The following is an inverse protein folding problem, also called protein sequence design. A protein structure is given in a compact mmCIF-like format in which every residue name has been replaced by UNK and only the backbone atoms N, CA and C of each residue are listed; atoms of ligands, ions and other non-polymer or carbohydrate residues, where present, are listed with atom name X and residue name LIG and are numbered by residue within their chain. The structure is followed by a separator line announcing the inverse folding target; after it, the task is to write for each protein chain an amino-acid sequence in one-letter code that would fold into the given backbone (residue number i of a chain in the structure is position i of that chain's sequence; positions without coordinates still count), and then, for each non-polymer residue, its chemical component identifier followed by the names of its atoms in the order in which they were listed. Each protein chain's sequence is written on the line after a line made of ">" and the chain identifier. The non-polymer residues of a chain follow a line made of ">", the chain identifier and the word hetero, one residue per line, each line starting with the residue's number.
data_IF_444976884958
#
_entry.id   IF_444976884958
#
_cell.length_a   1.000
_cell.length_b   1.000
_cell.length_c   1.000
_cell.angle_alpha   90.00
_cell.angle_beta   90.00
_cell.angle_gamma   90.00
#
_symmetry.space_group_name_H-M   'P 1'
#
loop_
_entity.id
_entity.type
_entity.pdbx_description
1 polymer ?
#
# COMPACT_ATOMS: atom_id res chain seq x y z
N UNK A 1 67.51 -9.19 5.57
CA UNK A 1 66.35 -9.81 5.51
C UNK A 1 65.42 -8.62 6.73
N UNK A 2 65.39 -8.28 8.06
CA UNK A 2 64.40 -7.66 8.94
C UNK A 2 64.84 -5.82 8.62
N UNK A 3 65.65 -5.12 8.06
CA UNK A 3 65.87 -3.83 7.76
C UNK A 3 64.91 -3.35 6.88
N UNK A 4 64.92 -4.38 5.58
CA UNK A 4 64.22 -4.26 4.68
C UNK A 4 63.01 -4.34 4.77
N UNK A 5 62.21 -5.05 6.11
CA UNK A 5 61.14 -5.07 6.04
C UNK A 5 60.73 -3.79 6.98
N UNK A 6 61.27 -3.44 8.05
CA UNK A 6 60.98 -2.27 8.49
C UNK A 6 61.16 -1.09 7.78
N UNK A 7 61.54 -1.28 6.71
CA UNK A 7 61.46 -0.03 5.71
C UNK A 7 60.03 -0.15 5.07
N UNK A 8 59.46 -1.32 4.73
CA UNK A 8 58.52 -1.68 3.58
C UNK A 8 57.35 -1.37 4.84
N UNK A 9 56.79 -1.50 6.23
CA UNK A 9 56.20 -1.24 7.43
C UNK A 9 56.02 0.25 7.74
N UNK A 10 57.46 1.36 7.49
CA UNK A 10 57.29 2.35 7.40
C UNK A 10 56.67 2.99 6.34
N UNK A 11 57.15 2.46 4.90
CA UNK A 11 56.23 3.35 3.89
C UNK A 11 54.52 3.21 4.08
N UNK A 12 54.06 1.67 4.55
CA UNK A 12 52.75 1.39 4.27
C UNK A 12 51.89 2.31 5.37
N UNK A 13 52.82 2.63 6.13
CA UNK A 13 52.29 3.50 7.76
C UNK A 13 51.99 4.76 7.38
N UNK A 14 53.35 5.71 6.74
CA UNK A 14 53.11 6.91 6.00
C UNK A 14 51.99 6.89 4.95
N UNK A 15 51.50 5.59 3.79
CA UNK A 15 50.89 5.35 3.20
C UNK A 15 49.55 5.86 3.45
N UNK A 16 49.02 4.79 4.84
CA UNK A 16 48.08 4.42 5.48
C UNK A 16 47.36 6.54 5.90
N UNK A 17 48.41 6.90 7.02
CA UNK A 17 47.91 8.19 7.20
C UNK A 17 47.47 9.25 6.38
N UNK A 18 48.70 9.17 4.89
CA UNK A 18 48.23 10.02 4.16
C UNK A 18 46.70 9.76 3.35
N UNK A 19 46.64 8.50 3.27
CA UNK A 19 45.09 8.42 3.04
C UNK A 19 43.58 8.44 4.44
N UNK A 20 43.83 8.63 4.93
CA UNK A 20 43.40 8.69 6.57
C UNK A 20 43.03 10.17 6.44
N UNK A 21 43.98 11.57 6.09
CA UNK A 21 44.42 12.76 6.05
C UNK A 21 43.54 13.12 4.43
N UNK A 22 43.26 12.49 3.66
CA UNK A 22 42.86 12.67 2.20
C UNK A 22 41.42 12.29 2.60
N UNK A 23 40.71 10.81 3.13
CA UNK A 23 39.74 10.91 3.47
C UNK A 23 39.20 11.29 4.13
N UNK A 24 39.73 12.19 5.26
CA UNK A 24 39.40 13.14 5.79
C UNK A 24 38.73 14.46 4.80
N UNK A 25 39.71 14.92 4.03
CA UNK A 25 39.41 16.36 3.33
C UNK A 25 38.09 16.32 2.57
N UNK A 26 38.24 14.98 1.76
CA UNK A 26 37.02 14.56 1.22
C UNK A 26 35.59 14.36 2.05
N UNK A 27 35.46 13.89 2.89
CA UNK A 27 34.34 13.98 4.00
C UNK A 27 34.35 15.41 4.48
N UNK A 28 34.95 16.10 4.80
CA UNK A 28 34.93 17.60 5.11
C UNK A 28 33.95 18.25 3.87
N UNK A 29 34.97 17.81 2.52
CA UNK A 29 34.23 18.37 1.59
C UNK A 29 32.82 18.17 0.78
N UNK A 30 32.44 17.06 1.27
CA UNK A 30 30.86 16.58 1.84
C UNK A 30 30.05 17.36 2.91
N UNK A 31 30.74 17.76 3.64
CA UNK A 31 29.89 18.45 5.01
C UNK A 31 29.60 17.31 5.85
N UNK A 32 29.96 15.97 4.93
CA UNK A 32 30.09 14.48 6.53
C UNK A 32 30.95 13.95 7.51
N UNK A 33 29.97 13.89 8.70
CA UNK A 33 30.60 13.08 9.51
C UNK A 33 30.73 11.07 9.43
N UNK A 34 31.73 10.67 10.12
CA UNK A 34 31.67 9.53 9.95
C UNK A 34 30.89 8.76 10.70
N UNK A 35 29.73 9.40 11.03
CA UNK A 35 28.51 8.31 11.82
C UNK A 35 27.14 9.08 10.88
N UNK A 36 27.62 9.81 10.10
CA UNK A 36 25.87 9.86 9.10
C UNK A 36 26.50 9.37 8.03
N UNK A 37 28.01 8.66 7.46
CA UNK A 37 28.17 8.07 6.13
C UNK A 37 27.65 6.73 6.62
N UNK A 38 27.76 6.45 8.04
CA UNK A 38 27.52 4.78 8.20
C UNK A 38 25.62 4.95 8.39
N UNK A 39 25.06 5.74 8.61
CA UNK A 39 23.77 5.96 8.84
C UNK A 39 23.42 5.70 7.66
N UNK A 40 23.68 6.57 6.61
CA UNK A 40 23.41 7.02 5.13
C UNK A 40 24.00 5.32 4.48
N UNK A 41 25.01 4.88 4.85
CA UNK A 41 25.02 3.46 4.11
C UNK A 41 23.99 2.34 4.72
N UNK A 42 23.72 2.52 5.81
CA UNK A 42 22.57 1.77 6.44
C UNK A 42 21.13 1.82 6.00
N UNK A 43 20.88 2.99 5.79
CA UNK A 43 19.74 3.44 5.08
C UNK A 43 19.74 2.69 3.39
N UNK A 44 20.57 2.93 2.84
CA UNK A 44 20.80 1.95 1.67
C UNK A 44 21.01 0.82 1.34
N UNK A 45 21.60 0.00 2.58
CA UNK A 45 20.91 -1.23 2.57
C UNK A 45 19.75 -1.43 3.15
N UNK A 46 18.97 -1.10 4.06
CA UNK A 46 17.27 -1.08 4.42
C UNK A 46 16.64 -0.79 3.18
N UNK A 47 16.70 -0.06 2.46
CA UNK A 47 16.26 0.41 1.50
C UNK A 47 16.48 -0.72 0.23
N UNK A 48 17.30 -1.21 0.16
CA UNK A 48 17.39 -2.17 -0.93
C UNK A 48 17.09 -3.55 -0.37
N UNK A 49 17.11 -3.92 1.04
CA UNK A 49 16.36 -5.13 1.69
C UNK A 49 15.10 -4.63 1.42
N UNK A 50 14.50 -3.79 1.86
CA UNK A 50 13.33 -3.52 1.76
C UNK A 50 12.61 -3.86 0.09
N UNK A 51 13.54 -2.95 -0.49
CA UNK A 51 13.07 -3.34 -2.24
C UNK A 51 13.13 -4.68 -2.46
N UNK A 52 13.99 -5.25 -2.16
CA UNK A 52 14.67 -6.52 -2.43
C UNK A 52 13.11 -7.53 -1.67
N UNK A 53 13.05 -6.99 -0.51
CA UNK A 53 11.30 -7.55 -0.31
C UNK A 53 10.47 -7.62 -1.03
N UNK A 54 10.06 -6.38 -0.77
CA UNK A 54 9.23 -6.16 -2.16
C UNK A 54 9.57 -6.59 -3.51
N UNK A 55 10.92 -7.19 -3.99
CA UNK A 55 10.55 -7.53 -5.59
C UNK A 55 10.70 -8.91 -4.98
N UNK A 56 11.16 -9.11 -3.93
CA UNK A 56 10.70 -10.99 -3.65
C UNK A 56 8.97 -11.49 -3.32
N UNK A 57 8.54 -10.21 -2.96
CA UNK A 57 6.72 -9.74 -3.03
C UNK A 57 6.17 -9.35 -3.78
N UNK A 58 7.03 -8.83 -4.86
CA UNK A 58 6.54 -8.35 -6.77
C UNK A 58 6.56 -8.66 -7.93
N UNK A 59 8.22 -9.56 -7.88
CA UNK A 59 9.15 -9.87 -9.22
C UNK A 59 8.41 -11.06 -9.09
N UNK A 60 7.59 -11.53 -10.08
CA UNK A 60 6.80 -12.25 -10.34
C UNK A 60 5.67 -12.71 -9.45
N UNK A 61 5.66 -12.00 -8.46
CA UNK A 61 4.16 -12.50 -7.97
C UNK A 61 2.72 -11.40 -8.33
N UNK A 62 3.24 -10.21 -8.81
CA UNK A 62 2.12 -9.96 -9.98
C UNK A 62 1.22 -10.02 -11.67
N UNK A 63 0.24 -10.43 -11.35
CA UNK A 63 -0.30 -10.56 -12.88
C UNK A 63 -1.61 -9.55 -13.27
N UNK A 64 -1.66 -9.49 -14.27
CA UNK A 64 -2.68 -8.57 -14.75
C UNK A 64 -4.15 -9.47 -14.82
N UNK A 65 -5.16 -9.31 -13.82
CA UNK A 65 -6.09 -9.92 -14.29
C UNK A 65 -7.04 -9.21 -15.29
N UNK A 66 -8.11 -9.86 -15.92
CA UNK A 66 -8.87 -9.06 -16.88
C UNK A 66 -9.89 -8.01 -16.25
N UNK A 67 -10.35 -8.38 -15.08
CA UNK A 67 -11.37 -7.47 -14.92
C UNK A 67 -11.03 -6.62 -13.43
N UNK A 68 -9.85 -7.17 -12.69
CA UNK A 68 -9.69 -6.56 -11.23
C UNK A 68 -8.42 -5.40 -11.10
N UNK A 69 -7.15 -5.74 -12.89
CA UNK A 69 -6.51 -4.71 -12.19
C UNK A 69 -4.84 -5.92 -12.58
N UNK A 70 -4.19 -5.56 -11.38
CA UNK A 70 -3.11 -6.49 -10.82
C UNK A 70 -3.53 -7.18 -9.20
N UNK A 71 -3.16 -8.50 -9.64
CA UNK A 71 -3.16 -9.45 -8.73
C UNK A 71 -2.75 -10.72 -8.21
N UNK A 72 -2.09 -10.19 -7.05
CA UNK A 72 -1.01 -11.33 -6.85
C UNK A 72 -0.68 -13.31 -7.42
N UNK A 73 -0.11 -13.22 -8.67
CA UNK A 73 -0.10 -14.39 -9.25
C UNK A 73 0.28 -15.47 -8.38
N UNK A 74 -0.81 -16.42 -8.43
CA UNK A 74 -0.55 -17.67 -7.84
C UNK A 74 0.43 -18.88 -8.24
N UNK A 75 1.68 -18.75 -7.08
CA UNK A 75 2.59 -20.23 -7.66
C UNK A 75 1.36 -21.71 -7.21
N UNK A 76 2.03 -22.44 -8.05
CA UNK A 76 1.79 -23.87 -7.62
C UNK A 76 1.96 -24.52 -6.20
N UNK A 77 0.91 -24.33 -5.59
CA UNK A 77 0.64 -24.94 -4.43
C UNK A 77 0.43 -24.19 -3.04
N UNK A 78 0.39 -22.58 -3.35
CA UNK A 78 -0.30 -21.61 -2.77
C UNK A 78 -1.71 -20.72 -3.04
N UNK A 79 -2.80 -21.92 -2.91
CA UNK A 79 -3.98 -21.70 -2.51
C UNK A 79 -3.84 -20.22 -1.82
N UNK A 80 -4.50 -19.09 -2.02
CA UNK A 80 -5.09 -17.95 -0.87
C UNK A 80 -4.27 -16.49 -1.52
N UNK A 81 -5.53 -15.34 -1.27
CA UNK A 81 -5.17 -13.90 -1.45
C UNK A 81 -5.34 -13.63 -2.48
N UNK A 82 -6.17 -13.25 -3.53
CA UNK A 82 -5.77 -12.55 -4.53
C UNK A 82 -6.15 -13.70 -5.96
N UNK A 83 -6.77 -14.95 -5.35
CA UNK A 83 -6.47 -16.00 -6.52
C UNK A 83 -7.74 -16.12 -6.66
N UNK A 84 -8.77 -16.65 -7.87
CA UNK A 84 -10.07 -17.24 -8.45
C UNK A 84 -10.02 -18.35 -7.38
N UNK A 85 -9.15 -18.82 -6.66
CA UNK A 85 -9.95 -19.84 -5.57
C UNK A 85 -10.76 -19.01 -4.20
N UNK A 86 -10.49 -18.10 -4.24
CA UNK A 86 -11.90 -17.06 -2.93
C UNK A 86 -13.30 -16.93 -4.24
N UNK A 87 -12.93 -16.80 -5.40
CA UNK A 87 -13.94 -16.30 -6.34
C UNK A 87 -14.53 -18.02 -6.29
N UNK A 88 -14.17 -19.24 -6.55
CA UNK A 88 -14.57 -20.04 -6.70
C UNK A 88 -15.67 -20.84 -5.52
N UNK A 89 -14.37 -20.37 -4.37
CA UNK A 89 -15.18 -20.61 -2.70
C UNK A 89 -16.41 -20.01 -2.45
N UNK A 90 -17.05 -18.95 -2.90
CA UNK A 90 -18.36 -18.25 -2.53
C UNK A 90 -19.04 -18.53 -4.09
N UNK A 91 -18.53 -18.66 -5.04
CA UNK A 91 -19.47 -19.13 -5.91
C UNK A 91 -20.64 -20.54 -5.69
N UNK A 92 -19.74 -21.21 -4.83
CA UNK A 92 -19.82 -22.77 -4.53
C UNK A 92 -20.93 -22.51 -3.09
N UNK A 93 -21.09 -21.26 -2.76
CA UNK A 93 -21.52 -21.44 -1.67
C UNK A 93 -23.23 -20.81 -1.86
N UNK A 94 -24.13 -21.27 -2.28
CA UNK A 94 -25.47 -21.01 -2.41
C UNK A 94 -26.50 -21.59 -1.42
N UNK A 95 -26.68 -22.15 -1.17
CA UNK A 95 -27.81 -23.01 -0.01
C UNK A 95 -28.57 -22.22 0.61
N UNK A 96 -29.88 -22.71 0.73
CA UNK A 96 -30.93 -22.35 1.60
C UNK A 96 -30.47 -21.79 3.05
N UNK A 97 -30.69 -20.70 3.34
CA UNK A 97 -30.30 -20.46 4.91
C UNK A 97 -28.81 -20.25 5.35
N UNK A 98 -27.72 -20.21 4.21
CA UNK A 98 -26.35 -19.24 4.21
C UNK A 98 -26.68 -17.81 4.46
N UNK A 99 -25.51 -17.13 4.97
CA UNK A 99 -25.31 -15.94 5.17
C UNK A 99 -23.58 -15.41 4.90
N UNK A 100 -23.74 -15.61 3.69
CA UNK A 100 -21.95 -14.81 2.87
C UNK A 100 -21.65 -13.73 3.49
N UNK A 101 -20.55 -13.54 3.66
CA UNK A 101 -20.24 -12.32 4.18
C UNK A 101 -18.35 -12.30 3.48
N UNK A 102 -18.25 -11.53 2.27
CA UNK A 102 -17.32 -10.93 1.96
C UNK A 102 -16.16 -9.96 2.23
N UNK A 103 -14.99 -10.56 2.89
CA UNK A 103 -13.98 -9.46 3.20
C UNK A 103 -13.55 -9.19 2.24
N UNK A 104 -13.43 -7.94 1.77
CA UNK A 104 -12.31 -7.10 0.75
C UNK A 104 -11.60 -6.57 1.78
N UNK A 105 -10.48 -5.78 1.15
CA UNK A 105 -9.42 -4.75 1.59
C UNK A 105 -7.85 -5.12 1.73
N UNK A 106 -7.04 -3.96 1.61
CA UNK A 106 -5.60 -4.51 1.23
C UNK A 106 -4.96 -5.46 2.22
N UNK A 107 -3.77 -5.31 3.16
CA UNK A 107 -3.13 -6.72 3.71
C UNK A 107 -3.46 -5.72 4.90
N UNK A 108 -4.34 -5.39 5.30
CA UNK A 108 -5.12 -5.62 6.70
C UNK A 108 -5.78 -6.17 6.78
N UNK A 109 -6.71 -6.52 5.81
CA UNK A 109 -8.26 -7.28 5.91
C UNK A 109 -7.10 -8.90 5.55
N UNK A 110 -5.90 -9.11 4.52
CA UNK A 110 -5.28 -9.80 4.42
C UNK A 110 -4.50 -10.90 5.64
N UNK A 111 -4.56 -9.93 6.87
CA UNK A 111 -3.50 -10.56 7.98
C UNK A 111 -4.99 -11.06 8.61
N UNK A 112 -6.27 -10.92 8.10
CA UNK A 112 -7.30 -11.83 8.90
C UNK A 112 -6.93 -13.16 8.79
N UNK A 113 -6.49 -13.97 8.70
CA UNK A 113 -5.84 -15.56 9.19
C UNK A 113 -7.24 -16.25 9.36
N UNK A 114 -6.75 -17.57 9.41
CA UNK A 114 -8.01 -18.52 9.66
C UNK A 114 -8.29 -18.46 10.81
N UNK A 115 -7.51 -18.37 12.02
CA UNK A 115 -8.22 -17.83 13.37
C UNK A 115 -9.29 -16.77 13.35
N UNK A 116 -8.72 -15.68 12.63
CA UNK A 116 -9.11 -14.67 12.59
C UNK A 116 -10.60 -14.92 11.84
N UNK A 117 -10.16 -15.25 10.84
CA UNK A 117 -11.99 -15.88 10.15
C UNK A 117 -12.98 -16.53 10.69
N UNK A 118 -12.24 -17.34 11.32
CA UNK A 118 -13.28 -17.95 12.50
C UNK A 118 -13.87 -17.31 13.75
N UNK A 119 -12.92 -16.38 14.09
CA UNK A 119 -13.25 -15.55 15.14
C UNK A 119 -14.08 -14.19 14.83
N UNK A 120 -14.23 -13.78 13.40
CA UNK A 120 -15.01 -13.01 12.64
C UNK A 120 -16.80 -14.09 12.69
N UNK A 121 -16.34 -15.33 11.90
CA UNK A 121 -17.63 -16.11 12.04
C UNK A 121 -18.50 -16.36 13.21
N UNK A 122 -17.61 -16.75 14.14
CA UNK A 122 -18.42 -16.93 15.52
C UNK A 122 -19.35 -15.79 15.96
N UNK A 123 -18.52 -14.58 15.71
CA UNK A 123 -18.90 -13.07 16.17
C UNK A 123 -19.99 -12.28 15.78
N UNK A 124 -20.04 -12.74 14.05
CA UNK A 124 -20.90 -12.42 13.55
C UNK A 124 -22.14 -13.27 13.46
N UNK A 125 -22.50 -14.86 13.70
CA UNK A 125 -23.06 -15.64 13.96
C UNK A 125 -23.69 -15.29 14.83
N UNK A 126 -23.53 -14.44 16.65
CA UNK A 126 -23.99 -14.00 17.46
C UNK A 126 -25.10 -12.86 17.32
N UNK A 127 -24.91 -12.23 16.51
CA UNK A 127 -25.79 -10.81 15.89
C UNK A 127 -27.26 -11.17 15.93
N UNK A 128 -28.21 -10.64 16.54
CA UNK A 128 -29.52 -11.00 16.33
C UNK A 128 -30.28 -11.59 14.72
N UNK A 129 -29.94 -10.66 13.72
CA UNK A 129 -30.18 -11.02 12.49
C UNK A 129 -29.95 -11.77 11.97
N UNK A 130 -28.57 -12.22 12.40
CA UNK A 130 -28.26 -13.68 11.51
C UNK A 130 -27.84 -14.93 12.43
N UNK A 131 -28.53 -14.74 13.45
CA UNK A 131 -27.83 -16.12 14.38
C UNK A 131 -28.65 -17.22 13.79
N UNK A 132 -29.81 -17.28 13.55
CA UNK A 132 -30.14 -18.99 12.55
C UNK A 132 -29.85 -18.70 11.02
N UNK A 133 -28.98 -18.51 10.78
CA UNK A 133 -27.87 -18.21 9.30
C UNK A 133 -26.68 -19.39 9.36
N UNK A 134 -26.34 -19.61 8.59
CA UNK A 134 -25.00 -20.50 8.26
C UNK A 134 -24.21 -19.45 7.69
N UNK A 135 -23.50 -18.69 8.37
CA UNK A 135 -22.64 -17.51 8.05
C UNK A 135 -21.41 -18.36 7.72
N UNK A 136 -20.90 -17.31 6.60
CA UNK A 136 -19.83 -17.80 5.79
C UNK A 136 -19.03 -16.73 5.47
N UNK A 137 -17.71 -17.10 5.90
CA UNK A 137 -16.66 -15.61 5.55
C UNK A 137 -15.80 -16.22 4.30
N UNK A 138 -15.73 -15.26 3.12
CA UNK A 138 -15.01 -15.37 2.43
C UNK A 138 -13.92 -14.08 2.43
N UNK A 139 -12.35 -14.78 2.69
CA UNK A 139 -11.58 -13.23 1.99
C UNK A 139 -11.01 -13.58 1.38
N UNK A 140 -11.58 -12.22 0.52
CA UNK A 140 -11.28 -12.06 -1.27
C UNK A 140 -10.23 -10.50 -0.80
N UNK A 141 -9.71 -10.49 0.57
CA UNK A 141 -8.50 -9.42 0.43
C UNK A 141 -7.58 -9.63 -0.92
N UNK A 142 -6.91 -8.65 -0.85
CA UNK A 142 -5.93 -8.21 -2.33
C UNK A 142 -4.65 -7.47 -1.69
N UNK A 143 -3.50 -7.94 -1.25
CA UNK A 143 -2.92 -7.06 -0.74
C UNK A 143 -1.93 -6.19 -1.30
N UNK A 144 -1.62 -5.20 -0.95
CA UNK A 144 -1.41 -4.01 -1.48
C UNK A 144 -2.66 -3.14 -2.71
N UNK A 145 -3.61 -3.70 -2.80
CA UNK A 145 -4.40 -3.20 -3.81
C UNK A 145 -5.40 -1.80 -2.99
N UNK A 146 -5.25 -0.96 -4.24
CA UNK A 146 -6.16 0.15 -4.47
C UNK A 146 -7.25 0.44 -4.66
N UNK A 147 -7.98 1.03 -3.90
CA UNK A 147 -9.58 1.29 -5.28
C UNK A 147 -9.07 2.02 -6.66
N UNK A 148 -10.09 1.58 -7.33
CA UNK A 148 -11.23 0.76 -7.20
C UNK A 148 -11.07 -0.43 -7.24
N UNK A 149 -9.80 -0.89 -7.47
CA UNK A 149 -9.44 -2.85 -7.36
C UNK A 149 -10.48 -3.82 -6.37
N UNK A 150 -10.83 -3.02 -5.25
CA UNK A 150 -12.14 -3.95 -4.58
C UNK A 150 -13.38 -3.90 -5.01
N UNK A 151 -13.82 -2.54 -5.46
CA UNK A 151 -15.10 -2.33 -6.52
C UNK A 151 -15.02 -3.00 -7.59
N UNK A 152 -13.75 -3.32 -8.35
CA UNK A 152 -14.18 -4.41 -9.54
C UNK A 152 -14.26 -5.67 -8.86
N UNK A 153 -13.68 -6.39 -7.99
CA UNK A 153 -13.91 -7.44 -7.36
C UNK A 153 -14.99 -7.72 -6.90
N UNK A 154 -15.99 -6.96 -6.45
CA UNK A 154 -16.94 -6.94 -6.13
C UNK A 154 -18.35 -6.69 -6.85
N UNK A 155 -17.87 -5.97 -8.25
CA UNK A 155 -18.98 -6.11 -9.67
C UNK A 155 -18.70 -7.63 -10.47
N UNK A 156 -17.35 -7.93 -10.02
CA UNK A 156 -16.92 -9.09 -10.87
C UNK A 156 -17.60 -9.99 -10.39
N UNK A 157 -17.38 -10.57 -9.24
CA UNK A 157 -18.06 -11.27 -8.44
C UNK A 157 -19.22 -11.54 -8.70
N UNK A 158 -20.18 -10.33 -8.26
CA UNK A 158 -21.47 -10.39 -8.62
C UNK A 158 -21.96 -10.47 -10.06
N UNK A 159 -21.52 -10.50 -11.44
CA UNK A 159 -21.61 -10.59 -12.33
C UNK A 159 -21.50 -12.31 -12.60
N UNK A 160 -20.90 -12.69 -12.06
CA UNK A 160 -20.53 -13.97 -12.32
C UNK A 160 -21.86 -14.89 -11.19
N UNK A 161 -22.70 -14.25 -10.54
CA UNK A 161 -23.43 -14.84 -9.70
C UNK A 161 -23.35 -15.23 -8.47
N UNK A 162 -22.02 -14.58 -7.79
CA UNK A 162 -22.01 -15.24 -6.55
C UNK A 162 -23.10 -14.31 -4.88
N UNK A 163 -22.97 -15.30 -4.44
CA UNK A 163 -24.61 -14.66 -3.42
C UNK A 163 -23.60 -14.22 -2.19
N UNK A 164 -23.97 -12.97 -1.90
CA UNK A 164 -22.89 -11.96 -1.15
C UNK A 164 -24.59 -11.68 -0.22
N UNK A 165 -24.60 -11.76 1.19
CA UNK A 165 -25.69 -10.90 1.46
C UNK A 165 -24.64 -9.53 2.62
N UNK A 166 -23.52 -9.78 2.24
CA UNK A 166 -22.61 -8.61 3.31
C UNK A 166 -21.20 -8.54 2.63
N UNK A 167 -20.62 -7.57 2.58
CA UNK A 167 -19.51 -6.78 2.13
C UNK A 167 -18.89 -6.03 3.10
N UNK A 168 -17.82 -6.40 3.99
CA UNK A 168 -16.95 -5.87 4.71
C UNK A 168 -15.34 -5.18 4.07
N UNK A 169 -15.09 -4.42 3.90
CA UNK A 169 -14.28 -3.68 3.07
C UNK A 169 -13.14 -2.76 4.23
N UNK A 170 -12.05 -3.38 4.61
CA UNK A 170 -11.05 -2.89 5.34
C UNK A 170 -10.28 -2.20 4.36
N UNK A 171 -10.01 -0.87 4.99
CA UNK A 171 -9.07 0.13 3.44
C UNK A 171 -8.48 1.36 3.97
N UNK A 172 -7.84 1.92 3.04
CA UNK A 172 -7.20 3.24 3.36
C UNK A 172 -5.64 3.50 3.14
N UNK A 173 -4.64 2.45 3.84
CA UNK A 173 -3.62 3.49 4.12
C UNK A 173 -2.82 3.07 2.45
N UNK A 174 -3.01 2.00 1.73
CA UNK A 174 -2.82 1.94 0.44
C UNK A 174 -3.24 3.23 -0.47
N UNK A 175 -4.19 3.44 -0.67
CA UNK A 175 -4.61 4.35 -1.14
C UNK A 175 -3.69 5.83 -1.33
N UNK A 176 -3.03 6.06 -0.69
CA UNK A 176 -2.71 7.53 0.17
C UNK A 176 -0.99 7.34 0.19
N UNK A 177 -0.53 6.46 0.46
CA UNK A 177 0.24 6.04 1.22
C UNK A 177 1.72 5.17 -0.17
N UNK A 178 1.08 4.54 -0.50
CA UNK A 178 1.87 3.39 -1.72
C UNK A 178 2.28 3.79 -3.08
N UNK A 179 1.23 4.67 -4.10
CA UNK A 179 1.74 5.16 -5.43
C UNK A 179 2.61 5.47 -5.09
N UNK A 180 2.70 7.06 -4.30
CA UNK A 180 3.90 7.91 -4.32
C UNK A 180 4.97 7.64 -3.69
N UNK A 181 5.53 6.49 -3.32
CA UNK A 181 6.58 5.67 -2.53
C UNK A 181 7.24 4.53 -3.62
N UNK A 182 6.10 3.64 -3.72
CA UNK A 182 6.91 2.35 -4.81
C UNK A 182 6.49 2.14 -6.01
N UNK A 183 5.82 3.18 -6.55
CA UNK A 183 5.59 3.42 -8.32
C UNK A 183 4.80 5.03 -8.36
N UNK A 184 6.02 5.87 -8.55
CA UNK A 184 5.57 7.48 -8.57
C UNK A 184 5.77 8.06 -9.78
N UNK A 185 5.82 6.75 -11.02
CA UNK A 185 5.83 7.15 -12.15
C UNK A 185 4.48 6.39 -13.37
N UNK A 186 3.47 5.81 -12.48
CA UNK A 186 2.02 5.74 -12.61
C UNK A 186 1.13 6.55 -12.49
N UNK A 187 0.22 6.73 -13.19
CA UNK A 187 -0.95 7.45 -12.59
C UNK A 187 -1.01 7.18 -10.96
N UNK A 188 -1.62 8.07 -10.25
CA UNK A 188 -2.05 8.41 -8.99
C UNK A 188 -3.45 6.94 -8.53
N UNK A 189 -3.89 6.79 -9.58
CA UNK A 189 -5.24 5.85 -9.64
C UNK A 189 -5.12 4.57 -9.63
N UNK A 190 -3.58 4.40 -10.44
CA UNK A 190 -3.69 2.93 -10.84
C UNK A 190 -2.97 1.71 -9.71
N UNK A 191 -3.37 0.62 -9.92
CA UNK A 191 -2.46 -0.15 -9.22
C UNK A 191 -1.12 -0.29 -8.84
N UNK A 192 -0.97 -0.12 -7.48
CA UNK A 192 0.85 -0.37 -7.26
C UNK A 192 1.37 -1.27 -8.34
N UNK A 193 2.34 -0.98 -8.93
CA UNK A 193 3.37 -1.34 -9.92
C UNK A 193 2.68 -1.49 -11.07
N UNK A 194 1.69 -0.81 -11.65
CA UNK A 194 1.47 -0.63 -12.46
C UNK A 194 2.76 -0.18 -14.03
N UNK A 195 3.58 0.52 -13.10
CA UNK A 195 4.58 0.92 -14.55
C UNK A 195 5.83 0.13 -14.26
N UNK A 196 5.53 -0.81 -14.04
CA UNK A 196 6.84 -2.04 -13.93
C UNK A 196 5.84 -3.17 -14.77
N UNK A 197 4.62 -3.84 -14.67
CA UNK A 197 3.98 -4.84 -15.44
C UNK A 197 3.52 -4.44 -16.78
N UNK A 198 3.48 -2.70 -17.18
CA UNK A 198 3.04 -2.62 -18.58
C UNK A 198 3.92 -1.56 -19.35
N UNK A 199 5.19 -1.21 -18.33
CA UNK A 199 6.35 -0.60 -18.94
C UNK A 199 7.27 -1.57 -19.77
N UNK A 200 7.41 -1.77 -20.75
CA UNK A 200 8.17 -1.61 -22.22
C UNK A 200 7.57 -1.72 -23.53
N UNK A 201 6.90 -0.89 -23.64
CA UNK A 201 6.64 -0.74 -25.16
C UNK A 201 7.97 -0.46 -26.09
N UNK A 202 9.00 -0.06 -25.79
CA UNK A 202 10.01 -0.10 -26.50
C UNK A 202 11.60 -0.71 -26.29
N UNK A 203 12.52 -1.01 -27.15
CA UNK A 203 13.68 -1.22 -26.52
C UNK A 203 14.56 -0.19 -25.99
N UNK A 204 13.93 0.97 -26.06
CA UNK A 204 14.92 2.00 -25.37
C UNK A 204 14.53 2.22 -24.17
N UNK A 205 12.95 1.79 -24.02
CA UNK A 205 12.38 1.86 -21.89
C UNK A 205 12.95 0.64 -21.46
N UNK A 206 13.16 -0.42 -22.10
CA UNK A 206 13.65 -1.86 -21.45
C UNK A 206 15.15 -1.75 -21.09
N UNK A 207 16.11 -0.91 -22.20
CA UNK A 207 17.55 -0.59 -22.32
C UNK A 207 17.39 0.10 -20.67
N UNK A 208 16.67 1.05 -20.61
CA UNK A 208 16.92 2.26 -19.49
C UNK A 208 16.48 1.21 -18.59
N UNK A 209 15.30 0.58 -18.57
CA UNK A 209 15.06 -0.46 -17.16
C UNK A 209 16.40 -1.34 -17.04
N UNK A 210 16.88 -1.82 -17.61
CA UNK A 210 18.07 -2.69 -17.23
C UNK A 210 19.06 -1.65 -16.63
N UNK A 211 19.77 -0.80 -17.66
CA UNK A 211 20.64 0.29 -16.90
C UNK A 211 20.17 0.48 -15.85
N UNK A 212 19.29 1.03 -15.11
CA UNK A 212 18.81 1.17 -13.46
C UNK A 212 18.57 -0.09 -12.90
N UNK A 213 18.41 -1.25 -13.27
CA UNK A 213 18.65 -2.36 -12.73
C UNK A 213 19.95 -3.14 -12.05
N UNK A 214 21.15 -2.34 -13.27
CA UNK A 214 22.30 -2.58 -13.18
C UNK A 214 22.82 -2.12 -11.99
N UNK A 215 22.42 -0.55 -12.26
CA UNK A 215 22.75 0.57 -11.34
C UNK A 215 22.08 0.34 -9.72
N UNK A 216 21.17 0.13 -9.43
CA UNK A 216 20.78 -0.77 -8.27
C UNK A 216 21.94 -1.72 -8.06
N UNK A 217 21.98 -2.75 -8.38
CA UNK A 217 22.81 -4.37 -8.21
C UNK A 217 24.21 -3.48 -7.49
N UNK A 218 24.61 -2.58 -8.37
CA UNK A 218 26.06 -2.14 -8.18
C UNK A 218 25.99 -1.61 -7.07
N UNK A 219 25.04 -0.73 -6.19
CA UNK A 219 24.78 -0.09 -5.26
C UNK A 219 24.53 -0.96 -3.96
N UNK A 220 23.92 -2.38 -4.48
CA UNK A 220 23.61 -3.10 -3.41
C UNK A 220 25.51 -4.11 -3.05
N UNK A 221 25.62 -4.40 -4.11
CA UNK A 221 26.80 -5.12 -4.23
C UNK A 221 28.30 -3.98 -3.28
N UNK A 222 28.06 -3.06 -3.89
CA UNK A 222 28.74 -1.85 -3.01
C UNK A 222 28.50 -1.84 -1.94
N UNK A 223 27.45 -1.40 -1.66
CA UNK A 223 27.15 -1.18 -0.04
C UNK A 223 27.10 -2.47 0.82
N UNK A 224 27.05 -3.80 0.80
CA UNK A 224 27.22 -4.97 1.53
C UNK A 224 28.84 -5.11 1.73
N UNK A 225 29.82 -4.46 0.49
CA UNK A 225 31.26 -4.85 0.46
C UNK A 225 31.56 -3.75 1.67
N UNK A 226 31.18 -2.95 1.58
CA UNK A 226 31.40 -1.82 2.60
C UNK A 226 31.05 -1.18 3.77
N UNK A 227 29.86 -2.69 4.14
CA UNK A 227 29.07 -2.78 5.68
C UNK A 227 30.67 -3.62 5.95
N UNK A 228 30.88 -4.85 5.57
CA UNK A 228 32.22 -5.14 6.12
C UNK A 228 32.96 -4.36 6.20
N UNK A 229 33.69 -3.76 5.51
CA UNK A 229 34.93 -2.87 5.86
C UNK A 229 34.69 -1.67 6.89
N UNK A 230 33.52 -1.18 6.40
CA UNK A 230 33.40 0.48 7.08
C UNK A 230 32.89 0.26 8.55
N UNK A 231 32.72 -1.06 9.16
CA UNK A 231 32.87 -1.09 10.38
C UNK A 231 34.28 -0.37 11.11
N UNK A 232 35.12 -0.67 10.25
CA UNK A 232 36.63 -0.04 10.76
C UNK A 232 36.51 1.11 10.73
N UNK A 233 36.91 1.98 11.48
CA UNK A 233 37.06 3.47 11.65
C UNK A 233 37.85 4.29 11.04
N UNK A 234 38.25 3.54 9.66
CA UNK A 234 39.06 4.55 8.71
C UNK A 234 38.34 5.85 7.54
N UNK A 235 38.87 6.50 7.98
CA UNK A 235 38.15 8.18 6.83
C UNK A 235 38.31 7.87 5.49
N UNK A 236 39.30 7.08 4.92
CA UNK A 236 39.61 6.85 3.56
C UNK A 236 38.69 5.89 3.05
N UNK A 237 38.07 4.81 3.80
CA UNK A 237 37.59 4.13 3.48
C UNK A 237 35.88 4.28 3.45
N UNK A 238 34.97 5.47 4.41
CA UNK A 238 33.81 5.45 4.46
C UNK A 238 33.72 6.87 3.20
N UNK A 239 34.68 7.88 3.07
CA UNK A 239 35.30 8.95 2.20
C UNK A 239 34.92 8.27 0.89
N UNK A 240 35.59 6.78 0.21
CA UNK A 240 35.64 6.60 -0.57
C UNK A 240 34.24 5.72 -1.07
N UNK A 241 33.90 5.15 -0.37
CA UNK A 241 32.73 4.28 -0.51
C UNK A 241 31.20 5.94 -0.69
N UNK A 242 31.05 6.75 0.17
CA UNK A 242 30.55 8.11 -0.10
C UNK A 242 30.55 8.82 -1.43
N UNK A 243 31.89 8.43 -1.86
CA UNK A 243 32.15 9.46 -3.82
C UNK A 243 31.53 8.14 -4.14
N UNK A 244 31.51 7.15 -4.43
CA UNK A 244 30.72 6.36 -5.27
C UNK A 244 29.89 5.99 -5.21
N UNK A 245 29.03 5.95 -4.23
CA UNK A 245 27.65 5.81 -3.71
C UNK A 245 26.92 7.41 -4.60
N UNK A 246 27.05 8.48 -4.03
CA UNK A 246 27.15 9.45 -4.97
C UNK A 246 26.90 9.34 -6.13
N UNK A 247 28.18 9.29 -6.59
CA UNK A 247 28.03 9.15 -8.14
C UNK A 247 27.22 8.29 -9.12
N UNK A 248 26.91 6.87 -8.29
CA UNK A 248 26.06 6.26 -8.54
C UNK A 248 24.75 6.73 -8.31
N UNK A 249 24.20 7.75 -7.29
CA UNK A 249 22.88 7.51 -7.34
C UNK A 249 22.67 8.67 -8.27
N UNK A 250 23.65 9.42 -8.63
CA UNK A 250 23.91 10.49 -9.68
C UNK A 250 23.23 9.88 -11.28
N UNK A 251 23.90 8.23 -11.16
CA UNK A 251 23.59 8.16 -12.60
C UNK A 251 22.27 7.23 -12.74
N UNK A 252 21.97 6.34 -11.56
CA UNK A 252 20.57 6.41 -11.41
C UNK A 252 19.72 6.94 -11.67
N UNK A 253 19.64 8.47 -10.64
CA UNK A 253 18.61 9.45 -11.05
C UNK A 253 18.31 10.29 -12.99
N UNK A 254 19.71 9.94 -13.28
CA UNK A 254 19.68 10.03 -14.80
C UNK A 254 19.52 9.22 -15.65
N UNK A 255 19.26 7.68 -15.56
CA UNK A 255 18.99 7.18 -16.58
C UNK A 255 17.25 6.64 -15.83
N UNK A 256 16.74 7.26 -14.65
CA UNK A 256 15.36 7.66 -14.00
C UNK A 256 14.76 8.78 -15.10
N UNK A 257 15.41 9.69 -14.80
CA UNK A 257 15.23 11.09 -15.46
C UNK A 257 15.08 10.35 -17.21
N UNK A 258 15.83 9.55 -17.80
CA UNK A 258 16.04 9.63 -19.43
C UNK A 258 14.59 8.33 -19.36
N UNK A 259 14.20 7.76 -18.42
CA UNK A 259 13.30 6.90 -18.19
C UNK A 259 11.83 7.40 -18.47
N UNK A 260 11.66 8.49 -17.51
CA UNK A 260 10.58 9.45 -17.36
C UNK A 260 10.24 10.41 -18.61
N UNK A 261 11.38 10.46 -19.25
CA UNK A 261 11.61 11.66 -21.02
C UNK A 261 11.29 10.55 -21.57
N UNK A 262 11.35 9.11 -21.65
CA UNK A 262 11.04 8.05 -23.07
C UNK A 262 9.70 8.16 -22.94
N UNK A 263 9.24 7.54 -21.69
CA UNK A 263 7.61 7.41 -21.50
C UNK A 263 6.91 8.63 -21.46
N UNK A 264 7.54 9.91 -21.25
CA UNK A 264 6.42 10.93 -21.98
C UNK A 264 6.50 11.31 -23.06
N UNK A 265 7.92 10.77 -23.95
CA UNK A 265 7.76 10.74 -25.59
C UNK A 265 7.26 9.81 -26.04
N UNK A 266 7.02 8.82 -25.77
CA UNK A 266 5.77 7.92 -26.58
C UNK A 266 4.82 8.55 -25.63
N UNK A 267 4.16 9.17 -26.70
CA UNK A 267 2.40 9.56 -26.66
C UNK A 267 1.64 8.30 -26.65
N UNK A 268 1.89 7.13 -25.96
CA UNK A 268 0.92 6.19 -25.82
C UNK A 268 0.78 6.30 -24.57
N UNK A 269 -1.14 7.41 -24.94
CA UNK A 269 -1.91 7.11 -23.99
C UNK A 269 -2.28 5.65 -22.99
N UNK A 270 -2.11 4.62 -23.94
CA UNK A 270 -2.41 3.68 -23.96
C UNK A 270 -1.42 2.52 -22.58
N UNK A 271 -0.40 3.15 -22.28
CA UNK A 271 0.42 2.13 -21.53
C UNK A 271 0.44 3.16 -20.32
N UNK A 272 0.96 4.70 -20.41
CA UNK A 272 0.84 5.50 -19.35
C UNK A 272 -0.30 5.86 -18.78
N UNK A 273 -1.41 5.68 -19.41
CA UNK A 273 -2.96 6.00 -19.05
C UNK A 273 -3.46 7.01 -18.61
N UNK A 274 -4.58 7.19 -17.56
CA UNK A 274 -5.54 8.48 -16.81
C UNK A 274 -4.35 9.30 -16.33
N UNK A 275 -3.73 10.69 -16.54
CA UNK A 275 -3.20 11.32 -15.28
C UNK A 275 -3.80 12.34 -15.06
N UNK A 276 -4.26 12.56 -14.01
CA UNK A 276 -5.18 13.68 -13.63
C UNK A 276 -4.10 14.91 -13.47
N UNK A 277 -4.34 16.13 -14.04
CA UNK A 277 -3.99 17.33 -13.88
C UNK A 277 -3.93 17.70 -12.46
N UNK A 278 -2.62 17.42 -11.45
CA UNK A 278 -2.72 17.66 -10.45
C UNK A 278 -2.37 19.30 -9.83
N UNK A 279 -1.43 19.63 -10.74
CA UNK A 279 -0.76 20.79 -10.38
C UNK A 279 -1.38 21.67 -9.60
N UNK A 280 -0.86 21.87 -8.51
CA UNK A 280 -1.46 22.46 -7.44
C UNK A 280 -2.50 22.24 -6.28
N UNK A 281 -2.46 21.63 -6.65
CA UNK A 281 -3.83 20.47 -5.97
C UNK A 281 -3.60 19.39 -4.60
N UNK A 282 -3.98 19.31 -3.25
CA UNK A 282 -3.38 18.46 -2.43
C UNK A 282 -3.63 16.84 -2.76
N UNK A 283 -2.45 16.40 -3.19
CA UNK A 283 -2.44 15.00 -3.89
C UNK A 283 -3.26 13.75 -2.90
N UNK A 284 -2.97 14.17 -1.24
CA UNK A 284 -3.70 13.23 -0.44
C UNK A 284 -5.07 13.83 -0.31
N UNK A 285 -5.58 14.71 -0.78
CA UNK A 285 -7.46 14.98 -0.96
C UNK A 285 -7.47 14.38 -2.11
N UNK A 286 -7.10 14.18 -3.10
CA UNK A 286 -7.42 13.77 -4.20
C UNK A 286 -7.47 12.31 -4.07
N UNK A 287 -6.66 11.67 -3.09
CA UNK A 287 -6.83 10.66 -3.05
C UNK A 287 -7.34 9.77 -2.54
N UNK A 288 -8.00 10.64 -1.23
CA UNK A 288 -9.00 10.35 0.06
C UNK A 288 -10.29 10.64 -0.40
N UNK A 289 -10.59 11.70 -2.00
CA UNK A 289 -11.75 11.88 -2.68
C UNK A 289 -12.02 10.37 -3.30
N UNK A 290 -10.62 10.36 -4.25
CA UNK A 290 -11.27 9.05 -5.06
C UNK A 290 -11.99 7.58 -4.12
N UNK A 291 -11.23 7.11 -2.77
CA UNK A 291 -11.23 6.72 -2.13
C UNK A 291 -12.87 6.51 -1.64
N UNK A 292 -13.08 7.63 -1.51
CA UNK A 292 -14.72 8.48 -0.70
C UNK A 292 -15.59 7.73 -1.96
N UNK A 293 -15.10 8.21 -3.18
CA UNK A 293 -16.14 7.67 -4.45
C UNK A 293 -16.39 6.53 -4.97
N UNK A 294 -15.45 5.77 -4.33
CA UNK A 294 -15.27 4.14 -4.97
C UNK A 294 -15.96 3.53 -3.70
N UNK A 295 -15.83 3.66 -2.37
CA UNK A 295 -16.55 3.07 -1.57
C UNK A 295 -18.41 3.88 -1.16
N UNK A 296 -18.72 5.06 -1.78
CA UNK A 296 -19.74 4.97 -2.20
C UNK A 296 -20.25 4.43 -3.11
N UNK A 297 -19.91 4.05 -4.13
CA UNK A 297 -20.21 2.93 -5.54
C UNK A 297 -20.00 1.77 -5.26
N UNK A 298 -19.37 1.42 -4.52
CA UNK A 298 -19.71 -0.06 -3.62
C UNK A 298 -20.83 -0.10 -2.57
N UNK A 299 -20.83 0.69 -2.00
CA UNK A 299 -22.39 0.87 -0.85
C UNK A 299 -23.42 0.79 -2.22
N UNK A 300 -23.67 1.77 -3.04
CA UNK A 300 -24.59 1.69 -4.11
C UNK A 300 -24.70 0.11 -4.54
N UNK A 301 -23.94 0.20 -5.19
CA UNK A 301 -23.72 -1.51 -5.74
C UNK A 301 -24.47 -2.88 -5.28
N UNK A 302 -23.74 -2.44 -3.69
CA UNK A 302 -24.51 -3.69 -2.68
C UNK A 302 -25.84 -3.52 -2.27
N UNK A 303 -26.06 -2.13 -2.23
CA UNK A 303 -27.75 -1.77 -2.07
C UNK A 303 -28.44 -2.27 -3.39
N UNK A 304 -28.09 -2.28 -4.23
CA UNK A 304 -28.90 -2.32 -5.33
C UNK A 304 -29.42 -3.81 -5.30
N UNK A 305 -28.88 -4.69 -4.90
CA UNK A 305 -28.42 -6.26 -4.94
C UNK A 305 -29.21 -6.79 -3.30
N UNK A 306 -29.49 -5.87 -2.35
CA UNK A 306 -29.91 -6.69 -1.23
C UNK A 306 -28.81 -6.27 -0.35
N UNK A 307 -27.35 -6.05 -0.34
CA UNK A 307 -26.25 -6.79 -0.07
C UNK A 307 -26.43 -5.34 1.27
N UNK A 308 -25.78 -5.96 2.63
CA UNK A 308 -25.32 -4.89 3.65
C UNK A 308 -23.93 -4.54 2.90
N UNK A 309 -23.83 -3.34 3.24
CA UNK A 309 -22.11 -3.06 2.65
C UNK A 309 -21.42 -2.00 4.05
N UNK A 310 -20.82 -2.46 4.74
CA UNK A 310 -19.34 -1.03 5.24
C UNK A 310 -18.27 -0.89 4.95
N UNK A 311 -17.83 -0.15 5.22
CA UNK A 311 -16.33 0.63 4.85
C UNK A 311 -16.18 0.74 6.63
N UNK A 312 -14.88 0.26 6.39
CA UNK A 312 -13.99 0.59 7.79
C UNK A 312 -12.82 0.79 6.83
N UNK A 313 -12.00 2.29 7.90
CA UNK A 313 -10.99 2.98 7.60
C UNK A 313 -9.81 2.09 8.62
N UNK A 314 -8.79 1.27 7.72
CA UNK A 314 -8.27 0.22 8.66
C UNK A 314 -7.15 0.80 9.86
N UNK A 315 -6.73 0.17 10.80
CA UNK A 315 -5.98 1.33 12.30
C UNK A 315 -4.80 1.46 11.16
N UNK A 316 -3.93 2.68 12.02
CA UNK A 316 -2.62 3.27 11.33
C UNK A 316 -1.92 3.96 12.84
N UNK A 317 -0.58 3.44 12.52
CA UNK A 317 0.08 4.84 13.27
C UNK A 317 0.37 5.57 12.94
N UNK A 318 -0.13 6.33 11.74
CA UNK A 318 -0.18 7.47 11.01
C UNK A 318 -1.47 8.35 10.99
N UNK A 319 -2.53 8.00 12.09
CA UNK A 319 -3.89 8.46 12.39
C UNK A 319 -3.18 9.95 13.59
N UNK A 320 -4.24 11.37 12.68
CA UNK A 320 -4.10 12.08 13.62
C UNK A 320 -4.03 12.18 15.36
N UNK A 321 -3.00 13.26 15.91
CA UNK A 321 -3.03 12.60 17.48
C UNK A 321 -1.96 11.42 17.56
N UNK A 322 -1.47 10.68 17.10
CA UNK A 322 -0.21 9.59 17.26
C UNK A 322 0.94 10.28 17.44
N UNK A 323 1.67 10.05 18.63
CA UNK A 323 2.89 11.07 19.13
C UNK A 323 3.46 10.83 18.23
N UNK A 324 4.33 11.63 17.21
CA UNK A 324 4.52 11.64 15.92
C UNK A 324 6.22 11.14 15.87
N UNK A 325 7.06 10.62 16.56
CA UNK A 325 8.03 10.68 16.30
C UNK A 325 8.93 9.66 17.04
N UNK A 326 8.38 8.83 17.63
CA UNK A 326 9.27 7.50 18.68
C UNK A 326 9.24 6.11 17.61
N UNK A 327 7.84 6.34 16.78
CA UNK A 327 8.01 4.89 16.12
C UNK A 327 8.34 4.86 14.31
N UNK A 328 8.35 5.95 13.67
CA UNK A 328 8.84 5.65 12.32
C UNK A 328 9.41 6.86 11.72
N UNK A 329 10.01 7.51 12.31
CA UNK A 329 11.12 8.49 11.83
C UNK A 329 11.81 7.84 10.46
N UNK A 330 12.29 7.29 10.40
CA UNK A 330 12.52 6.55 8.69
C UNK A 330 11.36 6.02 7.94
N UNK A 331 9.60 5.67 8.33
CA UNK A 331 9.59 4.81 7.30
C UNK A 331 8.91 5.85 6.29
N UNK A 332 9.20 5.07 4.73
CA UNK A 332 9.25 5.92 3.71
C UNK A 332 7.29 6.35 3.46
N UNK A 333 6.99 5.82 3.70
CA UNK A 333 5.20 6.20 3.98
C UNK A 333 4.99 7.14 4.88
N UNK A 334 5.92 7.68 5.56
CA UNK A 334 5.21 8.62 7.00
C UNK A 334 4.82 9.99 6.32
N UNK A 335 5.33 10.71 5.48
CA UNK A 335 4.68 11.88 4.94
C UNK A 335 3.42 11.56 4.12
N UNK A 336 3.31 10.83 3.32
CA UNK A 336 2.06 10.62 2.43
C UNK A 336 1.10 9.76 3.58
N UNK A 337 1.27 9.14 4.45
CA UNK A 337 0.03 8.89 5.14
C UNK A 337 0.03 9.57 6.06
N UNK A 338 0.82 10.00 7.08
CA UNK A 338 0.04 10.99 7.60
C UNK A 338 -1.24 11.94 7.30
N UNK A 339 -0.37 12.69 6.01
CA UNK A 339 -1.84 13.59 5.45
C UNK A 339 -2.36 13.23 4.87
N UNK A 340 -2.65 11.80 4.46
CA UNK A 340 -3.60 11.26 3.73
C UNK A 340 -4.85 10.75 4.59
N UNK A 341 -4.30 10.21 5.97
CA UNK A 341 -5.19 9.72 7.35
C UNK A 341 -5.83 10.95 7.87
N UNK A 342 -5.43 11.77 7.82
CA UNK A 342 -6.01 13.07 8.04
C UNK A 342 -7.18 13.58 7.10
N UNK A 343 -6.92 13.30 5.78
CA UNK A 343 -7.81 13.50 4.93
C UNK A 343 -8.76 12.47 4.87
N UNK A 344 -8.66 11.29 5.12
CA UNK A 344 -9.32 10.33 5.29
C UNK A 344 -10.58 11.02 6.04
N UNK A 345 -9.51 10.95 7.29
CA UNK A 345 -10.96 11.08 8.81
C UNK A 345 -11.44 12.28 8.14
N UNK A 346 -11.11 13.25 8.04
CA UNK A 346 -12.29 14.34 7.26
C UNK A 346 -13.34 13.95 6.37
N UNK A 347 -13.08 12.97 6.09
CA UNK A 347 -14.09 12.16 4.59
C UNK A 347 -15.01 11.37 5.29
N UNK A 348 -15.01 11.14 6.81
CA UNK A 348 -15.78 9.92 7.75
C UNK A 348 -17.22 10.50 7.53
N UNK A 349 -17.80 11.84 8.28
CA UNK A 349 -18.83 12.43 8.07
C UNK A 349 -19.56 12.58 6.51
N UNK A 350 -18.56 13.02 5.02
CA UNK A 350 -18.82 12.94 3.98
C UNK A 350 -19.65 11.77 3.87
N UNK A 351 -18.62 10.48 3.95
CA UNK A 351 -19.05 8.99 3.56
C UNK A 351 -20.68 8.71 4.18
N UNK A 352 -20.70 8.94 5.51
CA UNK A 352 -21.92 8.48 6.45
C UNK A 352 -23.14 9.29 5.90
N UNK A 353 -23.29 10.43 5.19
CA UNK A 353 -23.95 11.48 4.75
C UNK A 353 -24.44 11.07 3.85
N UNK A 354 -23.65 10.33 2.91
CA UNK A 354 -23.70 9.66 1.66
C UNK A 354 -24.26 8.05 1.94
N UNK A 355 -24.60 7.91 2.45
CA UNK A 355 -25.52 6.44 3.23
C UNK A 355 -24.52 5.33 3.34
N UNK A 356 -23.28 6.02 3.07
CA UNK A 356 -21.84 4.68 3.72
C UNK A 356 -22.34 3.76 4.87
N UNK A 357 -22.39 3.00 5.09
CA UNK A 357 -22.26 2.43 6.94
C UNK A 357 -20.32 2.61 6.83
N UNK A 358 -20.22 3.44 7.74
CA UNK A 358 -18.43 3.69 7.93
C UNK A 358 -18.23 3.90 9.38
N UNK A 359 -17.12 3.13 9.64
CA UNK A 359 -16.60 2.84 10.92
C UNK A 359 -14.88 3.38 10.76
N UNK A 360 -14.98 4.64 11.53
CA UNK A 360 -13.16 4.66 11.64
C UNK A 360 -12.41 3.90 12.53
N UNK A 361 -11.83 3.06 12.33
CA UNK A 361 -11.27 2.55 13.36
C UNK A 361 -9.22 3.09 13.12
N UNK A 362 -9.53 3.77 12.42
CA UNK A 362 -7.91 4.59 12.68
C UNK A 362 -6.92 4.77 13.68
N UNK A 363 -7.74 5.22 14.41
CA UNK A 363 -7.45 5.27 16.13
C UNK A 363 -7.71 3.97 17.01
N UNK A 364 -8.06 2.97 16.60
CA UNK A 364 -8.31 1.62 17.43
C UNK A 364 -7.28 1.58 17.75
N UNK A 365 -6.15 1.32 17.25
CA UNK A 365 -4.77 0.96 18.20
C UNK A 365 -4.44 2.25 18.96
N UNK A 366 -4.21 2.54 19.96
CA UNK A 366 -3.46 3.59 20.75
C UNK A 366 -1.62 3.08 20.46
N UNK A 367 -1.15 4.61 19.82
CA UNK A 367 0.43 3.97 19.40
C UNK A 367 1.06 3.78 20.66
N UNK A 368 1.17 3.81 21.47
CA UNK A 368 2.15 3.17 22.66
C UNK A 368 1.93 1.71 22.23
N UNK A 369 0.87 1.02 22.12
CA UNK A 369 0.23 -0.60 21.84
C UNK A 369 0.30 -1.10 20.44
N UNK A 370 0.59 -0.15 19.48
CA UNK A 370 0.62 -0.57 17.75
C UNK A 370 1.58 -1.31 17.85
N UNK A 371 2.78 -1.73 18.41
CA UNK A 371 3.52 -2.84 18.13
C UNK A 371 3.39 -4.05 18.71
N UNK A 372 2.12 -4.44 19.67
CA UNK A 372 1.56 -5.02 20.04
C UNK A 372 0.46 -5.50 19.04
N UNK A 373 -0.42 -4.89 18.53
CA UNK A 373 -1.36 -5.20 17.58
C UNK A 373 -0.53 -5.55 16.36
N UNK A 374 -0.22 -4.84 15.62
CA UNK A 374 0.46 -4.49 14.58
C UNK A 374 1.95 -5.03 14.29
N UNK A 375 2.39 -5.52 13.29
CA UNK A 375 3.07 -5.64 12.81
C UNK A 375 3.53 -5.38 11.56
N UNK A 376 5.09 -4.15 11.74
CA UNK A 376 5.30 -3.21 10.36
C UNK A 376 4.42 -2.25 10.42
N UNK A 377 3.64 -2.26 9.04
CA UNK A 377 3.35 -0.96 8.80
C UNK A 377 1.70 -1.65 8.52
N UNK A 378 0.67 -2.86 8.14
CA UNK A 378 -0.37 -3.06 7.94
C UNK A 378 -0.48 -4.31 8.59
N UNK A 379 0.12 -5.27 8.96
CA UNK A 379 -0.12 -6.35 9.06
C UNK A 379 -0.83 -6.80 10.60
N UNK A 380 -1.53 -7.41 10.80
CA UNK A 380 -2.44 -7.32 12.14
C UNK A 380 -1.71 -8.86 12.83
N UNK A 381 -1.44 -8.56 14.08
CA UNK A 381 -1.40 -9.80 15.32
C UNK A 381 -2.77 -10.44 15.31
N UNK A 382 -2.84 -11.75 15.92
CA UNK A 382 -4.22 -12.08 16.53
C UNK A 382 -4.88 -11.59 17.38
N UNK A 383 -4.20 -11.18 18.02
CA UNK A 383 -4.60 -10.03 19.11
C UNK A 383 -5.26 -8.60 18.58
N UNK A 384 -4.41 -8.24 17.84
CA UNK A 384 -4.80 -7.13 16.98
C UNK A 384 -6.42 -7.03 15.69
N UNK A 385 -6.05 -8.38 15.51
CA UNK A 385 -7.34 -9.19 14.28
C UNK A 385 -8.67 -9.19 15.06
N UNK A 386 -8.46 -9.51 16.50
CA UNK A 386 -9.55 -10.06 17.09
C UNK A 386 -10.58 -8.76 17.68
N UNK A 387 -9.77 -7.84 17.91
CA UNK A 387 -9.92 -6.61 18.67
C UNK A 387 -10.72 -5.41 17.34
N UNK A 388 -9.95 -5.62 16.19
CA UNK A 388 -10.81 -5.01 15.19
C UNK A 388 -12.27 -5.52 14.64
N UNK A 389 -11.63 -7.19 14.31
CA UNK A 389 -13.17 -7.79 14.36
C UNK A 389 -14.16 -7.53 15.33
N UNK A 390 -13.85 -7.09 16.31
CA UNK A 390 -14.96 -6.89 17.79
C UNK A 390 -15.60 -5.64 17.83
N UNK A 391 -14.87 -4.42 17.49
CA UNK A 391 -15.22 -3.07 16.73
C UNK A 391 -16.21 -3.01 15.81
N UNK A 392 -15.96 -4.08 14.28
CA UNK A 392 -16.58 -4.13 13.43
C UNK A 392 -17.91 -4.90 13.95
N UNK A 393 -18.16 -5.67 14.52
CA UNK A 393 -18.99 -6.60 15.02
C UNK A 393 -20.06 -5.59 15.69
N UNK A 394 -19.07 -4.74 16.80
CA UNK A 394 -20.15 -3.60 18.18
C UNK A 394 -20.76 -2.75 17.06
N UNK A 395 -19.83 -2.49 16.26
CA UNK A 395 -21.24 -1.12 15.44
C UNK A 395 -21.96 -1.92 14.06
N UNK A 396 -21.59 -3.40 13.70
CA UNK A 396 -22.81 -3.93 13.19
C UNK A 396 -24.17 -4.33 13.99
N UNK A 397 -24.14 -4.44 15.27
CA UNK A 397 -24.43 -4.87 16.65
C UNK A 397 -25.70 -3.87 16.88
N UNK A 398 -25.03 -2.50 16.74
CA UNK A 398 -25.82 -1.38 17.31
C UNK A 398 -26.62 -0.91 15.97
N UNK A 399 -26.31 -1.20 14.72
CA UNK A 399 -27.41 -1.20 13.29
C UNK A 399 -28.90 -2.09 14.22
N UNK A 400 -30.26 -1.27 14.38
CA UNK A 400 -31.11 -1.71 14.83
C UNK A 400 -31.49 -2.90 14.35
N UNK A 401 -31.70 -3.95 14.91
CA UNK A 401 -32.35 -5.41 13.87
C UNK A 401 -33.42 -5.57 12.97
N UNK A 402 -34.12 -4.27 13.49
CA UNK A 402 -35.56 -3.76 12.13
C UNK A 402 -35.24 -2.72 11.07
N UNK A 403 -34.07 -1.96 11.41
CA UNK A 403 -33.70 -1.64 10.27
C UNK A 403 -32.76 -1.95 9.39
N UNK A 404 -32.23 -3.49 9.19
CA UNK A 404 -31.81 -4.32 8.10
C UNK A 404 -32.86 -5.13 7.29
N UNK A 405 -34.27 -5.81 8.52
CA UNK A 405 -34.80 -6.42 8.15
C UNK A 405 -36.05 -6.15 7.32
N UNK A 406 -36.61 -4.88 8.07
CA UNK A 406 -37.50 -4.53 7.38
C UNK A 406 -36.85 -3.14 6.23
N UNK A 407 -37.96 -2.63 5.83
CA UNK A 407 -37.59 -1.42 4.78
C UNK A 407 -37.44 -1.93 3.81
N UNK A 408 -38.24 -1.74 2.70
CA UNK A 408 -38.45 -1.72 1.11
C UNK A 408 -36.99 -0.91 0.83
N UNK A 409 -36.50 -0.52 -0.14
CA UNK A 409 -35.32 0.13 -0.98
C UNK A 409 -35.72 1.37 -0.81
N UNK A 410 -36.76 1.78 -0.52
CA UNK A 410 -37.49 3.29 -0.35
C UNK A 410 -36.96 3.50 0.69
N UNK A 411 -37.71 2.68 1.51
CA UNK A 411 -37.23 3.71 2.91
C UNK A 411 -35.94 4.00 3.60
N UNK A 412 -35.17 2.78 3.33
CA UNK A 412 -33.36 2.67 3.17
C UNK A 412 -32.29 4.20 2.91
N UNK A 413 -33.39 4.42 1.54
CA UNK A 413 -33.02 5.03 0.88
C UNK A 413 -33.21 6.78 1.66
N UNK A 414 -34.58 6.89 1.81
CA UNK A 414 -35.33 8.00 2.58
C UNK A 414 -34.33 8.72 3.92
N UNK A 415 -33.68 7.91 4.57
CA UNK A 415 -32.69 8.62 5.89
C UNK A 415 -31.75 8.56 5.69
N UNK A 416 -31.01 8.13 4.30
CA UNK A 416 -29.20 8.54 4.04
C UNK A 416 -29.32 9.16 2.40
N UNK A 417 -30.07 9.56 1.87
CA UNK A 417 -30.24 10.60 0.77
C UNK A 417 -30.13 11.60 1.07
N UNK A 418 -29.22 12.49 1.42
CA UNK A 418 -29.59 13.90 1.03
C UNK A 418 -28.55 13.96 -0.29
N UNK A 419 -29.68 14.55 -1.19
CA UNK A 419 -29.81 14.66 -3.07
C UNK A 419 -29.19 15.80 -2.86
N UNK A 420 -28.95 16.60 -2.34
CA UNK A 420 -27.99 18.09 -2.08
C UNK A 420 -26.34 18.37 -2.33
N UNK A 421 -25.69 16.75 -2.28
CA UNK A 421 -24.57 16.70 -1.28
C UNK A 421 -23.42 16.36 -2.96
N UNK A 422 -23.84 17.08 -4.24
CA UNK A 422 -23.27 17.26 -4.96
C UNK A 422 -22.93 18.12 -5.76
N UNK A 423 -22.45 19.77 -5.03
CA UNK A 423 -22.62 20.93 -5.54
C UNK A 423 -21.26 20.83 -6.56
N UNK A 424 -20.52 20.13 -6.66
CA UNK A 424 -19.28 20.58 -7.32
C UNK A 424 -18.82 19.55 -8.18
N UNK A 425 -19.63 18.22 -8.61
CA UNK A 425 -19.20 17.20 -9.49
C UNK A 425 -19.74 17.81 -10.97
N UNK A 426 -18.81 18.91 -11.20
CA UNK A 426 -18.57 19.39 -12.74
C UNK A 426 -18.46 17.61 -13.53
N UNK A 427 -19.53 17.28 -14.00
CA UNK A 427 -19.46 16.28 -14.92
C UNK A 427 -18.86 17.16 -16.37
N UNK A 428 -17.74 17.04 -16.94
CA UNK A 428 -17.12 18.14 -18.15
C UNK A 428 -18.80 18.10 -19.14
N UNK A 429 -19.13 19.22 -19.28
CA UNK A 429 -19.66 19.51 -20.03
C UNK A 429 -19.93 19.02 -21.53
N UNK A 430 -20.61 18.04 -22.25
CA UNK A 430 -20.53 17.78 -23.13
C UNK A 430 -20.67 18.61 -24.12
N UNK A 431 -19.32 19.13 -24.26
CA UNK A 431 -19.44 20.20 -25.53
C UNK A 431 -20.13 19.42 -26.86
N UNK A 432 -21.14 19.77 -26.87
CA UNK A 432 -22.29 19.72 -27.71
C UNK A 432 -21.86 20.59 -28.69
N UNK A 433 -21.09 19.86 -29.94
CA UNK A 433 -20.15 20.48 -31.12
C UNK A 433 -19.01 20.06 -31.52
N UNK A 434 -19.01 19.04 -32.38
CA UNK A 434 -17.85 18.83 -32.87
C UNK A 434 -17.52 16.97 -33.77
#
# INVERSE_FOLDING_TARGET
>A
MLKRLFYLFGILAILFVLAEIAGSLILAGYDAGLDEVRARRTAVMDRLEAKRRAEETLGGEYAPHPYIGLVKRQLPGQAGLGSDAWIESILAHHRPGDYNVLLLGGSTAASIQQDGLEYMTRSLSALPWVRDRNVNVFNGSMPQAKQPQQLQALTYLLSLGAKVDMVINIDGFNEVALTPVADPYSSLFYPVGWSQTTAADSDLQLSLLGKLRVAEEFQERFARFFSVLGALPSRTVNALWLVIHDRSEKNAQEVLRKLSEARRATEDADTVGYRPDVEGEDITRVLADHWARSSKLMADFALSQGILYIHVLQPSAFTPGAPTRAAHGASPYAVWASRGYRSMVDHADALQRMGVVFLDASALFAPSGYGTYMQGCCTLTDEGAQMLIREIVGTLGSLDGQEMMAHSYEEYLSRFVDTTLLPNAGLPELQEGG
#
